data_IF_662243658142
#
_entry.id   IF_662243658142
#
_cell.length_a   1.000
_cell.length_b   1.000
_cell.length_c   1.000
_cell.angle_alpha   90.00
_cell.angle_beta   90.00
_cell.angle_gamma   90.00
#
_symmetry.space_group_name_H-M   'P 1'
#
loop_
_entity.id
_entity.type
_entity.pdbx_description
1 polymer ?
#
# COMPACT_ATOMS: atom_id res chain seq x y z
N UNK A 1 9.26 23.66 -14.50
CA UNK A 1 9.08 22.99 -14.36
C UNK A 1 8.87 21.71 -14.20
N UNK A 2 8.17 21.43 -14.99
CA UNK A 2 7.55 20.39 -15.68
C UNK A 2 8.78 19.73 -17.12
N UNK A 3 9.07 20.21 -17.59
CA UNK A 3 10.34 19.77 -18.47
C UNK A 3 11.79 19.55 -17.77
N UNK A 4 12.04 20.31 -16.41
CA UNK A 4 13.07 19.27 -15.58
C UNK A 4 12.91 18.31 -15.29
N UNK A 5 11.45 18.33 -14.48
CA UNK A 5 11.12 16.22 -14.03
C UNK A 5 10.73 15.56 -15.33
N UNK A 6 10.57 15.52 -16.64
CA UNK A 6 10.47 15.12 -17.44
C UNK A 6 11.96 14.54 -17.72
N UNK A 7 13.06 15.36 -17.63
CA UNK A 7 14.14 15.47 -18.22
C UNK A 7 14.57 14.69 -16.91
N UNK A 8 14.56 14.26 -15.88
CA UNK A 8 15.04 13.66 -14.67
C UNK A 8 13.54 12.62 -14.06
N UNK A 9 12.91 12.00 -14.96
CA UNK A 9 11.75 11.34 -14.85
C UNK A 9 11.98 9.87 -13.97
N UNK A 10 12.97 9.26 -14.64
CA UNK A 10 13.45 8.00 -14.10
C UNK A 10 14.02 8.30 -12.89
N UNK A 11 14.93 9.18 -12.70
CA UNK A 11 15.95 9.35 -11.42
C UNK A 11 14.74 9.38 -10.39
N UNK A 12 13.90 10.41 -10.67
CA UNK A 12 12.94 10.67 -9.15
C UNK A 12 11.51 9.48 -9.22
N UNK A 13 11.73 8.84 -10.21
CA UNK A 13 10.34 7.85 -9.78
C UNK A 13 11.32 6.76 -9.03
N UNK A 14 12.71 6.47 -9.75
CA UNK A 14 13.68 5.21 -9.01
C UNK A 14 13.92 5.69 -7.35
N UNK A 15 13.81 6.81 -7.47
CA UNK A 15 14.49 7.57 -6.31
C UNK A 15 13.14 7.57 -4.90
N UNK A 16 12.02 7.95 -5.50
CA UNK A 16 11.21 7.60 -4.82
C UNK A 16 10.29 5.70 -4.65
N UNK A 17 10.49 5.29 -5.44
CA UNK A 17 10.71 3.44 -5.49
C UNK A 17 11.68 3.34 -4.44
N UNK A 18 13.23 3.50 -4.28
CA UNK A 18 13.69 3.21 -3.63
C UNK A 18 13.64 3.42 -2.12
N UNK A 19 13.51 5.10 -2.06
CA UNK A 19 13.39 5.08 -0.97
C UNK A 19 12.24 5.03 0.04
N UNK A 20 11.00 4.34 -0.74
CA UNK A 20 9.50 4.25 -0.20
C UNK A 20 10.02 2.49 -0.05
N UNK A 21 10.90 2.03 -0.78
CA UNK A 21 11.40 0.15 -0.12
C UNK A 21 11.87 0.22 1.09
N UNK A 22 12.89 1.01 1.11
CA UNK A 22 14.11 1.22 2.44
C UNK A 22 12.89 1.32 3.04
N UNK A 23 12.13 2.50 3.30
CA UNK A 23 11.02 2.86 4.29
C UNK A 23 10.56 1.91 4.86
N UNK A 24 9.04 1.43 3.91
CA UNK A 24 8.85 0.15 4.30
C UNK A 24 9.79 -1.20 4.85
N UNK A 25 10.75 -1.51 4.64
CA UNK A 25 11.74 -2.46 5.09
C UNK A 25 12.47 -2.31 6.60
N UNK A 26 12.43 -0.73 6.48
CA UNK A 26 13.36 -0.29 8.03
C UNK A 26 11.60 -0.19 8.98
N UNK A 27 10.58 -0.18 8.58
CA UNK A 27 9.55 0.43 9.45
C UNK A 27 9.63 -0.67 10.32
N UNK A 28 9.39 -1.72 10.42
CA UNK A 28 9.62 -2.36 11.75
C UNK A 28 10.59 -2.06 12.70
N UNK A 29 12.04 -1.49 12.91
CA UNK A 29 12.81 -1.03 13.24
C UNK A 29 12.61 0.37 13.76
N UNK A 30 11.64 1.35 13.28
CA UNK A 30 11.43 2.48 13.65
C UNK A 30 10.06 2.97 14.62
N UNK A 31 10.11 3.52 15.51
CA UNK A 31 9.39 4.27 16.37
C UNK A 31 8.28 5.13 15.60
N UNK A 32 7.01 5.36 16.32
CA UNK A 32 6.11 5.20 15.27
C UNK A 32 5.82 7.07 14.95
N UNK A 33 7.03 7.23 15.98
CA UNK A 33 7.44 9.74 16.30
C UNK A 33 8.39 9.63 14.57
N UNK A 34 8.72 8.48 14.14
CA UNK A 34 10.09 8.68 13.08
C UNK A 34 9.36 7.80 11.87
N UNK A 35 8.39 7.23 12.29
CA UNK A 35 7.61 6.45 10.59
C UNK A 35 6.68 7.12 10.21
N UNK A 36 6.15 8.20 10.93
CA UNK A 36 4.70 9.34 10.44
C UNK A 36 5.39 10.35 9.90
N UNK A 37 6.37 10.88 10.63
CA UNK A 37 6.61 12.22 9.59
C UNK A 37 7.28 11.80 8.26
N UNK A 38 7.83 10.74 8.42
CA UNK A 38 8.66 10.24 7.24
C UNK A 38 7.63 9.72 6.15
N UNK A 39 6.57 9.31 6.80
CA UNK A 39 5.15 8.59 6.05
C UNK A 39 4.60 9.97 5.14
N UNK A 40 4.89 11.06 5.59
CA UNK A 40 3.92 12.41 5.53
C UNK A 40 4.17 12.82 4.31
N UNK A 41 5.68 13.22 4.87
CA UNK A 41 6.56 14.21 3.72
C UNK A 41 6.99 13.14 2.36
N UNK A 42 7.01 11.53 2.75
CA UNK A 42 6.81 10.74 1.23
C UNK A 42 5.78 10.98 0.35
N UNK A 43 4.46 10.98 1.16
CA UNK A 43 2.97 10.77 0.77
C UNK A 43 3.18 12.36 -0.07
N UNK A 44 3.51 13.34 0.67
CA UNK A 44 3.55 15.00 0.26
C UNK A 44 4.48 14.70 -1.25
N UNK A 45 5.63 14.13 -0.96
CA UNK A 45 6.32 13.70 -2.51
C UNK A 45 5.48 13.24 -3.43
N UNK A 46 5.02 12.06 -3.30
CA UNK A 46 4.50 11.41 -4.10
C UNK A 46 3.05 12.21 -4.92
N UNK A 47 2.37 12.76 -3.71
CA UNK A 47 1.53 13.72 -4.27
C UNK A 47 1.86 14.86 -5.23
N UNK A 48 2.99 15.54 -5.01
CA UNK A 48 3.54 16.52 -5.87
C UNK A 48 4.11 15.92 -7.13
N UNK A 49 4.72 15.02 -7.16
CA UNK A 49 5.10 14.19 -8.14
C UNK A 49 3.63 14.53 -9.25
N UNK A 50 3.00 13.33 -8.97
CA UNK A 50 1.95 13.27 -10.00
C UNK A 50 1.32 14.40 -10.15
N UNK A 51 0.62 15.37 -8.88
CA UNK A 51 0.16 16.88 -9.17
C UNK A 51 1.01 17.49 -10.37
N UNK A 52 2.10 17.44 -10.39
CA UNK A 52 3.06 18.40 -11.42
C UNK A 52 3.29 17.55 -12.46
N UNK A 53 3.76 16.41 -12.55
CA UNK A 53 3.74 15.69 -14.11
C UNK A 53 2.69 15.26 -14.47
N UNK A 54 1.75 14.88 -14.04
CA UNK A 54 0.45 14.38 -14.53
C UNK A 54 -0.51 15.04 -14.41
N UNK A 55 -0.70 16.48 -13.75
CA UNK A 55 -2.05 17.24 -13.19
C UNK A 55 -2.84 16.17 -12.82
N UNK A 56 -2.62 14.83 -11.98
CA UNK A 56 -3.26 13.80 -10.89
C UNK A 56 -3.57 14.74 -10.01
N UNK A 57 -4.75 15.01 -9.59
CA UNK A 57 -5.01 15.28 -8.26
C UNK A 57 -5.66 14.07 -7.41
N UNK A 58 -4.77 13.79 -6.79
CA UNK A 58 -5.19 12.42 -5.78
C UNK A 58 -6.67 13.06 -4.41
N UNK A 59 -7.79 12.53 -4.43
CA UNK A 59 -8.24 12.93 -3.45
C UNK A 59 -7.55 13.06 -1.62
N UNK A 60 -7.58 13.90 -1.18
CA UNK A 60 -6.94 13.58 0.25
C UNK A 60 -7.41 12.15 0.91
N UNK A 61 -8.60 12.00 0.75
CA UNK A 61 -9.30 10.50 1.42
C UNK A 61 -8.30 9.79 0.80
N UNK A 62 -8.08 9.35 -0.32
CA UNK A 62 -6.72 8.30 -0.39
C UNK A 62 -5.44 8.45 0.15
N UNK A 63 -4.81 9.63 0.18
CA UNK A 63 -4.06 9.88 0.97
C UNK A 63 -3.95 9.63 2.28
N UNK A 64 -5.26 9.58 2.92
CA UNK A 64 -5.68 9.53 4.44
C UNK A 64 -5.79 7.55 4.75
N UNK A 65 -5.92 7.49 3.29
CA UNK A 65 -6.16 5.60 3.51
C UNK A 65 -4.32 5.20 3.69
N UNK A 66 -3.66 5.35 2.65
CA UNK A 66 -2.24 5.13 2.35
C UNK A 66 -1.79 5.45 3.87
N UNK A 67 -1.79 6.25 4.51
CA UNK A 67 -1.37 7.05 6.04
C UNK A 67 -1.82 5.82 6.68
N UNK A 68 -3.01 5.64 6.68
CA UNK A 68 -3.85 4.43 8.16
C UNK A 68 -3.11 3.27 7.99
N UNK A 69 -2.76 2.77 6.76
CA UNK A 69 -1.60 1.29 6.46
C UNK A 69 -0.89 1.67 7.23
N UNK A 70 0.61 2.60 7.17
CA UNK A 70 1.62 2.77 7.82
C UNK A 70 1.42 3.38 9.35
N UNK A 71 0.05 3.72 9.54
CA UNK A 71 -0.18 4.19 11.00
C UNK A 71 -0.53 2.99 12.03
N UNK A 72 -1.18 2.10 11.46
CA UNK A 72 -1.91 0.86 11.70
C UNK A 72 -0.13 0.12 12.35
N UNK A 73 0.48 -0.21 11.77
CA UNK A 73 1.57 -0.34 11.98
C UNK A 73 2.66 0.04 13.23
N UNK A 74 2.76 1.33 13.12
CA UNK A 74 3.30 2.38 13.82
C UNK A 74 2.53 2.20 15.39
N UNK A 75 1.47 1.91 15.36
CA UNK A 75 0.39 2.07 16.35
C UNK A 75 0.83 0.33 17.21
N UNK A 76 0.69 -0.84 16.31
CA UNK A 76 1.04 -2.22 17.02
C UNK A 76 2.92 -1.98 17.16
N UNK A 77 3.90 -1.32 17.11
CA UNK A 77 4.61 -1.47 17.65
C UNK A 77 4.97 -0.10 18.85
N UNK A 78 4.23 0.97 18.83
CA UNK A 78 3.87 1.90 19.82
C UNK A 78 3.65 0.53 21.47
N UNK A 79 2.71 0.31 21.02
CA UNK A 79 2.02 -0.70 22.41
C UNK A 79 2.41 -1.90 22.58
N UNK A 80 3.42 -2.21 21.35
CA UNK A 80 3.68 -4.06 21.47
C UNK A 80 2.69 -4.82 21.40
N UNK A 81 1.74 -4.41 20.45
CA UNK A 81 0.57 -5.49 20.07
C UNK A 81 0.79 -6.60 19.05
N UNK A 82 2.43 -6.56 18.79
CA UNK A 82 2.05 -7.93 17.47
C UNK A 82 2.32 -9.37 18.09
N UNK A 83 2.86 -9.10 19.77
CA UNK A 83 2.60 -10.31 20.62
C UNK A 83 1.73 -10.71 21.14
N UNK A 84 0.87 -9.94 20.61
CA UNK A 84 -1.06 -10.25 21.43
C UNK A 84 -1.83 -10.68 20.66
N UNK A 85 -2.54 -12.00 20.79
CA UNK A 85 -3.74 -12.42 20.38
C UNK A 85 -5.02 -11.96 21.03
N UNK A 86 -6.01 -11.19 20.37
CA UNK A 86 -7.25 -10.80 20.40
C UNK A 86 -7.95 -11.84 20.14
N UNK A 87 -8.62 -12.83 21.18
CA UNK A 87 -9.24 -13.85 20.86
C UNK A 87 -8.99 -14.86 20.38
N UNK A 88 -9.36 -14.58 18.77
CA UNK A 88 -8.54 -15.61 17.97
C UNK A 88 -7.66 -15.39 16.75
N UNK A 89 -7.86 -13.99 17.11
CA UNK A 89 -6.90 -13.42 15.75
C UNK A 89 -5.86 -12.50 16.49
N UNK A 90 -4.73 -12.67 16.05
CA UNK A 90 -3.31 -12.04 16.23
C UNK A 90 -3.39 -10.82 15.55
N UNK A 91 -2.51 -9.43 16.44
CA UNK A 91 -2.85 -8.33 15.87
C UNK A 91 -2.17 -7.83 14.22
N UNK A 92 -0.85 -9.26 13.99
CA UNK A 92 -0.11 -9.37 13.12
C UNK A 92 -1.47 -9.56 11.94
N UNK A 93 -1.62 -10.71 11.76
CA UNK A 93 -3.14 -11.15 10.85
C UNK A 93 -4.00 -9.94 10.53
N UNK A 94 -4.14 -9.33 11.85
CA UNK A 94 -5.37 -7.95 11.35
C UNK A 94 -4.38 -6.97 10.89
N UNK A 95 -3.58 -6.83 11.33
CA UNK A 95 -2.85 -5.82 9.89
C UNK A 95 -2.53 -5.82 8.84
N UNK A 96 -2.29 -7.38 8.45
CA UNK A 96 -2.72 -7.74 7.07
C UNK A 96 -3.62 -7.59 6.91
N UNK A 97 -4.63 -7.54 7.61
CA UNK A 97 -6.33 -7.68 7.03
C UNK A 97 -6.63 -6.43 6.38
N UNK A 98 -6.23 -5.59 7.39
CA UNK A 98 -6.40 -4.02 7.69
C UNK A 98 -6.22 -3.22 6.55
N UNK A 99 -4.61 -3.32 6.49
CA UNK A 99 -3.44 -2.32 5.63
C UNK A 99 -3.72 -2.64 4.00
N UNK A 100 -3.66 -4.06 3.01
CA UNK A 100 -4.43 -3.93 2.11
C UNK A 100 -5.65 -3.67 1.60
N UNK A 101 -6.81 -3.93 2.78
CA UNK A 101 -8.21 -3.67 2.90
C UNK A 101 -8.47 -1.96 2.07
N UNK A 102 -7.13 -0.83 3.16
CA UNK A 102 -7.13 0.32 3.07
C UNK A 102 -6.31 1.07 1.75
N UNK A 103 -5.58 0.08 1.08
CA UNK A 103 -4.62 0.87 0.20
C UNK A 103 -5.52 0.33 -1.39
N UNK A 104 -6.13 -0.64 -1.15
CA UNK A 104 -7.17 -1.23 -2.54
C UNK A 104 -8.10 -0.45 -3.70
N UNK A 105 -8.72 0.23 -2.42
CA UNK A 105 -9.38 1.82 -3.33
C UNK A 105 -7.94 2.56 -4.10
N UNK A 106 -7.09 3.08 -2.83
CA UNK A 106 -6.05 3.86 -3.84
C UNK A 106 -5.41 3.06 -4.80
N UNK A 107 -5.12 1.61 -4.95
CA UNK A 107 -4.24 0.80 -5.83
C UNK A 107 -5.36 0.97 -6.99
N UNK A 108 -6.85 0.46 -7.07
CA UNK A 108 -7.58 0.30 -8.01
C UNK A 108 -7.73 2.04 -8.82
N UNK A 109 -8.10 2.62 -7.95
CA UNK A 109 -8.22 3.88 -8.31
C UNK A 109 -7.31 4.78 -9.48
N UNK A 110 -5.97 4.14 -8.85
CA UNK A 110 -4.69 4.66 -9.49
C UNK A 110 -4.18 3.88 -10.62
N UNK A 111 -4.54 2.86 -10.63
CA UNK A 111 -4.76 1.47 -12.19
C UNK A 111 -5.53 2.47 -13.12
N UNK A 112 -6.78 2.63 -12.43
CA UNK A 112 -8.12 2.85 -13.38
C UNK A 112 -7.73 4.46 -14.14
N UNK A 113 -7.15 5.11 -13.31
CA UNK A 113 -7.05 6.40 -13.71
C UNK A 113 -5.31 6.76 -14.57
N UNK A 114 -4.70 6.14 -14.50
CA UNK A 114 -3.68 6.04 -15.47
C UNK A 114 -3.62 5.14 -16.64
N UNK A 115 -4.52 4.14 -16.93
CA UNK A 115 -5.32 3.61 -17.92
C UNK A 115 -6.03 4.21 -19.02
N UNK A 116 -6.84 4.66 -18.32
CA UNK A 116 -8.16 6.00 -18.70
C UNK A 116 -7.11 7.02 -19.31
N UNK A 117 -5.74 7.43 -18.78
CA UNK A 117 -5.27 8.82 -19.14
C UNK A 117 -4.31 7.91 -20.90
N UNK A 118 -3.82 6.63 -20.77
CA UNK A 118 -3.24 6.55 -21.60
C UNK A 118 -4.04 5.47 -23.04
N UNK A 119 -5.24 6.26 -23.04
CA UNK A 119 -6.75 5.58 -23.82
C UNK A 119 -7.07 4.04 -23.39
N UNK A 120 -6.19 3.07 -22.84
CA UNK A 120 -6.70 1.61 -22.40
C UNK A 120 -8.26 1.82 -21.45
N UNK A 121 -9.08 1.15 -22.31
CA UNK A 121 -10.49 1.05 -21.35
C UNK A 121 -10.52 -0.41 -21.18
N UNK A 122 -10.37 -0.94 -19.90
CA UNK A 122 -10.72 -2.37 -19.87
C UNK A 122 -12.19 -2.34 -18.63
N UNK A 123 -13.01 -3.34 -18.53
CA UNK A 123 -13.64 -3.20 -17.23
C UNK A 123 -13.13 -2.99 -16.08
N UNK A 124 -14.27 -2.53 -15.42
CA UNK A 124 -13.59 -1.87 -13.82
C UNK A 124 -13.06 -3.23 -13.24
N UNK A 125 -14.07 -4.80 -13.71
CA UNK A 125 -13.38 -5.98 -12.55
C UNK A 125 -12.51 -6.46 -12.88
N UNK A 126 -11.93 -5.89 -14.22
CA UNK A 126 -10.69 -6.62 -15.09
C UNK A 126 -9.29 -5.91 -13.90
N UNK A 127 -9.85 -4.46 -13.96
CA UNK A 127 -8.70 -3.81 -13.31
C UNK A 127 -8.73 -3.85 -12.24
N UNK A 128 -9.87 -4.16 -11.20
CA UNK A 128 -10.04 -5.08 -9.84
C UNK A 128 -9.17 -6.40 -9.87
N UNK A 129 -9.28 -7.14 -10.50
CA UNK A 129 -8.76 -8.22 -10.79
C UNK A 129 -7.40 -8.09 -10.27
N UNK A 130 -6.68 -7.46 -11.86
CA UNK A 130 -4.88 -7.44 -11.84
C UNK A 130 -4.89 -6.46 -10.50
N UNK A 131 -5.31 -5.08 -9.73
CA UNK A 131 -4.60 -4.37 -8.87
C UNK A 131 -4.44 -5.88 -7.56
N UNK A 132 -5.21 -6.53 -7.54
CA UNK A 132 -5.57 -7.93 -6.03
C UNK A 132 -3.85 -8.68 -6.90
N UNK A 133 -4.25 -9.48 -7.96
CA UNK A 133 -3.22 -10.06 -8.45
C UNK A 133 -1.59 -9.43 -7.80
N UNK A 134 -1.52 -8.82 -8.78
CA UNK A 134 -0.38 -7.75 -8.81
C UNK A 134 0.42 -7.48 -6.99
N UNK A 135 -0.86 -7.01 -5.95
CA UNK A 135 -0.51 -6.81 -4.90
C UNK A 135 -0.10 -7.88 -4.24
N UNK A 136 -1.03 -9.27 -4.42
CA UNK A 136 -0.69 -10.30 -3.46
C UNK A 136 0.90 -10.88 -4.32
N UNK A 137 1.07 -10.77 -5.35
CA UNK A 137 2.39 -10.62 -5.50
C UNK A 137 3.38 -10.00 -5.27
N UNK A 138 3.05 -8.78 -4.43
CA UNK A 138 4.48 -8.21 -3.72
C UNK A 138 4.11 -8.78 -2.65
N UNK A 139 3.24 -8.49 -1.67
CA UNK A 139 2.98 -9.36 -0.10
C UNK A 139 3.92 -10.83 -0.57
N UNK A 140 3.79 -11.59 -1.62
CA UNK A 140 4.39 -12.89 -1.49
C UNK A 140 6.22 -12.05 -1.30
N UNK A 141 6.48 -11.43 -2.17
CA UNK A 141 7.70 -10.90 -1.81
C UNK A 141 8.08 -10.06 -0.79
N UNK A 142 7.16 -9.37 -0.31
CA UNK A 142 7.44 -8.73 0.94
C UNK A 142 7.61 -9.95 2.49
N UNK A 143 6.76 -10.93 1.97
CA UNK A 143 6.69 -11.79 3.23
C UNK A 143 8.52 -12.96 3.02
N UNK A 144 8.63 -12.90 2.07
CA UNK A 144 9.88 -13.49 2.46
C UNK A 144 11.03 -12.78 2.60
N UNK A 145 10.74 -11.44 2.25
CA UNK A 145 12.03 -10.66 2.74
C UNK A 145 11.93 -10.71 4.32
N UNK A 146 10.90 -10.74 4.91
CA UNK A 146 10.80 -10.72 6.31
C UNK A 146 11.15 -12.06 7.04
N UNK A 147 10.98 -13.19 6.04
CA UNK A 147 11.43 -14.06 6.70
C UNK A 147 12.75 -13.86 6.36
N UNK A 148 13.62 -13.97 5.72
CA UNK A 148 14.92 -13.21 5.26
C UNK A 148 15.79 -12.04 6.68
N UNK A 149 14.77 -11.37 7.00
CA UNK A 149 15.16 -10.74 7.91
C UNK A 149 15.45 -10.91 9.15
N UNK A 150 14.41 -11.70 9.15
CA UNK A 150 14.69 -12.91 10.85
C UNK A 150 15.72 -13.45 10.92
N UNK A 151 16.10 -14.89 9.49
CA UNK A 151 16.52 -15.53 9.32
C UNK A 151 18.73 -14.78 9.52
N UNK A 152 18.22 -13.72 8.72
CA UNK A 152 19.99 -13.42 8.54
C UNK A 152 20.42 -12.44 8.98
N UNK A 153 19.86 -11.36 9.29
CA UNK A 153 19.82 -9.61 9.70
C UNK A 153 20.28 -10.15 11.38
N UNK A 154 21.15 -10.60 11.86
CA UNK A 154 21.96 -10.80 13.14
C UNK A 154 22.96 -9.63 13.44
N UNK A 155 22.47 -9.44 14.65
CA UNK A 155 22.18 -9.49 15.87
C UNK A 155 20.81 -9.09 16.19
N UNK A 156 20.31 -8.28 15.31
CA UNK A 156 19.19 -7.61 15.84
C UNK A 156 17.86 -7.93 14.46
N UNK A 157 17.14 -9.56 14.21
CA UNK A 157 16.18 -9.30 13.31
C UNK A 157 15.12 -8.69 14.14
N UNK A 158 14.52 -8.43 12.96
CA UNK A 158 13.44 -7.36 13.34
C UNK A 158 12.31 -8.24 13.94
N UNK A 159 12.41 -9.65 14.37
CA UNK A 159 10.90 -10.14 15.16
C UNK A 159 9.70 -10.01 14.61
N UNK A 160 9.88 -9.87 12.97
CA UNK A 160 8.99 -10.05 12.45
C UNK A 160 7.63 -11.96 12.13
N UNK A 161 8.67 -12.72 12.61
CA UNK A 161 8.10 -13.75 12.54
C UNK A 161 7.66 -14.32 13.38
N UNK A 162 6.39 -14.52 14.04
CA UNK A 162 6.02 -15.05 15.28
C UNK A 162 5.64 -17.06 15.54
N UNK A 163 6.22 -17.38 14.11
CA UNK A 163 5.47 -18.74 14.19
C UNK A 163 6.03 -19.70 12.51
N UNK A 164 6.18 -20.88 12.69
CA UNK A 164 6.33 -21.75 11.54
C UNK A 164 5.28 -21.89 10.62
N UNK A 165 3.94 -21.09 10.78
CA UNK A 165 2.54 -20.77 10.17
C UNK A 165 2.40 -19.27 10.05
N UNK A 166 3.31 -18.08 10.16
CA UNK A 166 2.93 -16.66 10.36
C UNK A 166 2.64 -16.27 8.69
N UNK A 167 4.46 -16.80 8.53
CA UNK A 167 4.09 -16.14 6.83
C UNK A 167 2.73 -16.75 5.37
N UNK A 168 2.16 -18.11 5.87
CA UNK A 168 1.33 -18.71 4.97
C UNK A 168 -0.16 -18.02 5.71
N UNK A 169 -0.21 -17.74 6.85
CA UNK A 169 -1.42 -16.71 8.16
C UNK A 169 -1.66 -15.58 6.94
N UNK A 170 -0.08 -14.87 7.35
CA UNK A 170 -0.32 -13.27 6.77
C UNK A 170 -0.39 -13.23 5.11
N UNK A 171 -0.31 -14.31 4.66
CA UNK A 171 -0.81 -13.93 3.22
C UNK A 171 -1.91 -14.48 2.66
N UNK A 172 -2.55 -15.17 3.82
CA UNK A 172 -4.22 -15.41 3.86
C UNK A 172 -4.85 -14.10 3.94
N UNK A 173 -4.49 -13.54 4.98
CA UNK A 173 -4.95 -12.28 5.41
C UNK A 173 -5.06 -10.81 4.54
N UNK A 174 -3.81 -11.06 3.96
CA UNK A 174 -3.52 -9.89 2.56
C UNK A 174 -4.26 -10.13 1.66
N UNK A 175 -4.07 -11.47 1.35
CA UNK A 175 -5.33 -11.70 -0.11
C UNK A 175 -7.10 -11.44 0.82
N UNK A 176 -7.14 -11.85 2.05
CA UNK A 176 -8.67 -11.10 1.92
C UNK A 176 -9.04 -9.42 2.32
N UNK A 177 -7.88 -9.26 2.92
CA UNK A 177 -7.73 -7.36 2.51
C UNK A 177 -7.87 -6.90 1.52
N UNK A 178 -7.02 -7.55 0.59
CA UNK A 178 -7.06 -7.22 -0.95
C UNK A 178 -8.55 -7.30 -1.51
N UNK A 179 -8.64 -8.31 -1.64
CA UNK A 179 -10.31 -8.76 -2.11
C UNK A 179 -11.70 -8.06 -1.68
N UNK A 180 -11.49 -8.06 -0.21
CA UNK A 180 -12.56 -6.82 0.50
C UNK A 180 -12.21 -5.44 0.31
N UNK A 181 -11.12 -4.72 -0.12
CA UNK A 181 -10.62 -3.61 -0.52
C UNK A 181 -11.05 -3.57 -2.25
N UNK A 182 -10.63 -4.15 -2.99
CA UNK A 182 -10.93 -4.22 -3.83
C UNK A 182 -12.95 -4.43 -4.15
N UNK A 183 -13.43 -5.06 -3.68
CA UNK A 183 -14.75 -5.10 -3.57
C UNK A 183 -15.40 -3.69 -3.65
N UNK A 184 -15.02 -2.85 -2.24
CA UNK A 184 -15.23 -1.66 -1.84
C UNK A 184 -14.79 -0.89 -3.19
N UNK A 185 -13.88 -0.87 -3.62
CA UNK A 185 -13.25 0.16 -4.69
C UNK A 185 -13.81 -0.27 -6.05
N UNK A 186 -14.39 -1.30 -6.29
CA UNK A 186 -15.53 -1.71 -7.50
C UNK A 186 -16.76 -0.51 -6.86
N UNK A 187 -17.17 -0.71 -6.67
CA UNK A 187 -18.27 -0.58 -5.74
C UNK A 187 -18.58 0.77 -6.07
N UNK A 188 -17.63 1.70 -5.17
CA UNK A 188 -17.28 3.15 -5.21
C UNK A 188 -17.53 3.55 -6.30
N UNK A 189 -16.39 3.20 -7.32
CA UNK A 189 -16.28 3.62 -8.29
C UNK A 189 -17.11 3.23 -9.61
N UNK A 190 -17.90 2.53 -9.33
CA UNK A 190 -19.13 1.69 -10.46
C UNK A 190 -19.93 2.96 -10.19
N UNK A 191 -20.29 3.29 -8.93
CA UNK A 191 -21.51 4.21 -8.15
C UNK A 191 -21.24 5.29 -9.02
N UNK A 192 -20.27 5.65 -8.80
CA UNK A 192 -19.96 7.03 -9.37
C UNK A 192 -19.98 7.14 -10.67
N UNK A 193 -19.61 6.51 -11.96
CA UNK A 193 -19.96 6.20 -12.86
C UNK A 193 -21.27 6.53 -13.43
N UNK A 194 -21.90 5.23 -12.84
CA UNK A 194 -23.38 5.47 -12.89
C UNK A 194 -24.29 6.57 -13.09
N UNK A 195 -23.57 7.67 -12.00
CA UNK A 195 -24.18 9.14 -11.79
C UNK A 195 -23.75 10.41 -12.49
N UNK A 196 -22.58 9.88 -13.53
CA UNK A 196 -22.29 11.07 -14.34
C UNK A 196 -23.11 10.46 -15.72
N UNK A 197 -24.17 11.67 -16.13
CA UNK A 197 -24.60 11.27 -17.36
C UNK A 197 -23.67 11.33 -18.57
N UNK A 198 -23.65 10.69 -19.24
CA UNK A 198 -22.87 10.48 -21.07
C UNK A 198 -23.36 11.53 -21.16
N UNK A 199 -22.51 12.90 -20.61
CA UNK A 199 -22.34 13.66 -22.20
C UNK A 199 -21.48 12.98 -23.63
N UNK A 200 -22.44 12.80 -24.64
CA UNK A 200 -21.73 12.27 -25.81
C UNK A 200 -21.11 13.74 -26.08
#
# INVERSE_FOLDING_TARGET
>A
MKEFIRRFELLIIALLVIWGSVFMLKMAYLSVWISTPICIAYLAAIYAYLRIRYDLRVPLSMMVLVYLTVALDGFGNLFGLYNRKFAYIQYDEFTHTAAPALAMPVIVWLLRSVMARFGYRLPLALVTFFAVTVSFTVSGFYEIIELWDDKYMWPQPGMRIHGPYDTPNDLQCDLLGMIIGGVIAYYLIRRKEGKQPQTA
#
